data_IF_712078999013
#
_entry.id   IF_712078999013
#
_cell.length_a   1.000
_cell.length_b   1.000
_cell.length_c   1.000
_cell.angle_alpha   90.00
_cell.angle_beta   90.00
_cell.angle_gamma   90.00
#
_symmetry.space_group_name_H-M   'P 1'
#
loop_
_entity.id
_entity.type
_entity.pdbx_description
1 polymer ?
#
# COMPACT_ATOMS: atom_id res chain seq x y z
N UNK A 1 3.06 -19.42 6.23
CA UNK A 1 4.87 -19.86 6.38
C UNK A 1 4.52 -21.88 6.67
N UNK A 2 3.59 -21.80 7.71
CA UNK A 2 3.49 -23.57 8.42
C UNK A 2 2.83 -24.45 6.99
N UNK A 3 1.99 -23.77 5.57
CA UNK A 3 1.42 -24.76 5.16
C UNK A 3 2.58 -24.96 4.06
N UNK A 4 3.67 -24.26 3.94
CA UNK A 4 4.85 -24.58 2.54
C UNK A 4 6.15 -24.98 3.15
N UNK A 5 6.85 -25.38 2.36
CA UNK A 5 8.06 -25.63 2.32
C UNK A 5 8.94 -25.01 1.70
N UNK A 6 8.52 -23.85 0.82
CA UNK A 6 9.42 -22.73 0.37
C UNK A 6 9.24 -21.18 0.72
N UNK A 7 10.53 -20.93 0.68
CA UNK A 7 10.89 -19.26 1.83
C UNK A 7 9.11 -18.35 1.38
N UNK A 8 8.63 -18.09 2.31
CA UNK A 8 7.61 -16.69 1.95
C UNK A 8 8.27 -15.32 2.09
N UNK A 9 7.67 -14.43 1.04
CA UNK A 9 8.10 -13.31 1.60
C UNK A 9 6.45 -12.59 1.88
N UNK A 10 6.20 -11.37 3.17
CA UNK A 10 5.02 -11.05 3.00
C UNK A 10 4.98 -9.78 2.38
N UNK A 11 3.49 -9.53 1.90
CA UNK A 11 2.85 -8.44 1.43
C UNK A 11 2.14 -7.70 1.45
N UNK A 12 2.11 -6.44 1.77
CA UNK A 12 0.58 -5.57 1.68
C UNK A 12 0.99 -5.10 3.69
N UNK A 13 0.43 -4.49 3.84
CA UNK A 13 0.13 -3.83 5.14
C UNK A 13 1.51 -3.25 5.45
N UNK A 14 2.90 -3.22 5.31
CA UNK A 14 4.23 -3.16 5.63
C UNK A 14 4.57 -1.81 5.45
N UNK A 15 4.51 -0.93 6.63
CA UNK A 15 4.48 0.73 6.74
C UNK A 15 6.09 1.13 7.37
N UNK A 16 6.67 -0.20 8.22
CA UNK A 16 7.71 0.96 8.86
C UNK A 16 8.35 -0.43 9.75
N UNK A 17 9.28 -0.56 9.96
CA UNK A 17 10.22 -0.97 10.87
C UNK A 17 9.33 -2.49 11.96
N UNK A 18 8.07 -2.14 12.47
CA UNK A 18 7.32 -2.84 13.15
C UNK A 18 6.70 -3.57 12.59
N UNK A 19 6.13 -3.35 11.18
CA UNK A 19 5.47 -4.09 10.39
C UNK A 19 6.53 -5.32 9.74
N UNK A 20 7.97 -4.91 9.37
CA UNK A 20 8.80 -6.12 8.77
C UNK A 20 9.24 -6.78 10.18
N UNK A 21 9.35 -5.87 11.46
CA UNK A 21 9.91 -7.39 12.32
C UNK A 21 8.37 -8.25 12.70
N UNK A 22 7.54 -7.63 12.79
CA UNK A 22 5.95 -8.88 12.68
C UNK A 22 5.89 -9.56 11.97
N UNK A 23 6.33 -8.96 10.80
CA UNK A 23 6.39 -10.49 9.51
C UNK A 23 7.77 -11.28 9.48
N UNK A 24 8.46 -10.51 9.76
CA UNK A 24 9.60 -11.72 10.28
C UNK A 24 9.30 -12.52 11.56
N UNK A 25 8.91 -12.35 12.63
CA UNK A 25 8.70 -13.26 13.83
C UNK A 25 7.36 -14.17 13.22
N UNK A 26 6.84 -13.64 12.47
CA UNK A 26 5.48 -15.06 11.70
C UNK A 26 6.39 -16.06 10.57
N UNK A 27 7.85 -15.62 10.61
CA UNK A 27 8.32 -16.87 9.97
C UNK A 27 8.44 -16.14 8.02
N UNK A 28 8.14 -15.15 8.05
CA UNK A 28 8.49 -14.71 6.33
C UNK A 28 10.07 -14.08 6.77
N UNK A 29 10.41 -14.60 5.60
CA UNK A 29 12.58 -14.38 5.70
C UNK A 29 12.65 -13.20 4.81
N UNK A 30 11.43 -12.52 4.01
CA UNK A 30 11.89 -11.02 3.74
C UNK A 30 10.41 -10.07 3.79
N UNK A 31 10.13 -8.83 3.02
CA UNK A 31 8.78 -8.12 3.00
C UNK A 31 9.33 -7.52 1.46
N UNK A 32 7.68 -7.35 0.95
CA UNK A 32 7.59 -6.81 -0.28
C UNK A 32 7.02 -5.51 0.00
N UNK A 33 7.38 -4.18 -0.26
CA UNK A 33 6.82 -2.99 -0.19
C UNK A 33 6.21 -2.34 -1.48
N UNK A 34 4.75 -1.53 -1.17
CA UNK A 34 5.02 -0.70 -2.55
C UNK A 34 4.82 0.60 -2.26
N UNK A 35 3.20 0.90 -1.30
CA UNK A 35 3.18 2.22 -0.80
C UNK A 35 3.84 3.58 -0.20
N UNK A 36 5.22 3.01 0.26
CA UNK A 36 6.06 3.87 0.88
C UNK A 36 6.91 4.23 -0.17
N UNK A 37 7.29 3.50 -1.55
CA UNK A 37 8.16 3.87 -2.46
C UNK A 37 7.50 4.56 -3.51
N UNK A 38 6.29 4.95 -3.48
CA UNK A 38 5.53 5.68 -4.06
C UNK A 38 5.22 7.53 -3.97
N UNK A 39 6.30 7.26 -2.51
CA UNK A 39 6.75 8.59 -2.64
C UNK A 39 8.17 8.85 -2.75
N UNK A 40 8.56 7.96 -3.12
CA UNK A 40 10.38 8.26 -3.90
C UNK A 40 10.50 9.09 -4.55
N UNK A 41 11.42 9.79 -4.59
CA UNK A 41 11.98 10.74 -4.93
C UNK A 41 12.18 10.42 -6.45
N UNK A 42 12.80 9.14 -6.71
CA UNK A 42 13.06 8.83 -7.93
C UNK A 42 12.04 7.83 -8.50
N UNK A 43 10.32 7.48 -8.01
CA UNK A 43 9.24 7.15 -8.21
C UNK A 43 8.87 8.02 -9.64
N UNK A 44 8.99 7.88 -10.79
CA UNK A 44 8.46 8.09 -11.95
C UNK A 44 6.85 8.87 -12.25
N UNK A 45 6.18 8.67 -11.53
CA UNK A 45 4.85 9.00 -10.99
C UNK A 45 4.54 10.55 -11.02
N UNK A 46 3.57 10.99 -11.54
CA UNK A 46 3.02 12.14 -11.00
C UNK A 46 2.88 12.48 -9.69
N UNK A 47 3.81 14.02 -9.51
CA UNK A 47 3.44 14.49 -8.37
C UNK A 47 2.10 14.99 -7.68
N UNK A 48 1.02 14.52 -8.17
CA UNK A 48 -0.10 15.00 -7.61
C UNK A 48 -0.59 13.37 -6.86
N UNK A 49 -0.09 12.78 -7.41
CA UNK A 49 0.05 11.20 -6.76
C UNK A 49 0.90 10.94 -5.83
N UNK A 50 1.72 11.35 -5.70
CA UNK A 50 2.84 11.29 -4.15
C UNK A 50 1.71 12.33 -3.38
N UNK A 51 1.60 13.19 -3.35
CA UNK A 51 0.80 14.17 -2.87
C UNK A 51 -0.29 13.46 -2.37
N UNK A 52 -1.50 12.81 -3.13
CA UNK A 52 -2.51 12.32 -2.60
C UNK A 52 -2.19 10.57 -1.58
N UNK A 53 -1.16 10.52 -1.73
CA UNK A 53 -0.88 9.22 -0.92
C UNK A 53 0.19 9.84 0.58
N UNK A 54 0.63 10.92 0.32
CA UNK A 54 1.36 11.69 1.38
C UNK A 54 -0.24 12.73 2.54
N UNK A 55 -1.41 12.69 1.79
CA UNK A 55 -2.25 13.37 2.52
C UNK A 55 -3.18 12.15 2.81
N UNK A 56 -2.91 11.12 2.37
CA UNK A 56 -4.37 9.92 2.43
C UNK A 56 -4.52 9.79 4.76
N UNK A 57 -5.36 9.62 4.68
CA UNK A 57 -5.33 8.79 5.99
C UNK A 57 -5.60 7.78 6.04
N UNK A 58 -5.77 6.50 7.06
CA UNK A 58 -6.20 5.73 7.50
C UNK A 58 -7.43 5.08 7.18
N UNK A 59 -8.31 5.97 6.70
CA UNK A 59 -9.95 5.28 6.26
C UNK A 59 -9.65 5.76 4.65
N UNK A 60 -8.89 6.63 4.06
CA UNK A 60 -9.27 7.17 2.91
C UNK A 60 -8.74 5.86 1.87
N UNK A 61 -8.55 4.76 2.14
CA UNK A 61 -8.43 3.20 0.71
C UNK A 61 -9.91 2.80 0.95
N UNK A 62 -9.77 2.46 -0.45
CA UNK A 62 -11.04 1.45 0.10
C UNK A 62 -11.14 0.35 -1.16
N UNK A 63 -11.33 -1.04 -1.14
CA UNK A 63 -11.27 -2.12 -2.01
C UNK A 63 -11.99 -2.05 -3.25
N UNK A 64 -12.19 -1.86 -4.20
CA UNK A 64 -12.92 -2.46 -5.56
C UNK A 64 -12.83 -3.30 -6.13
N UNK A 65 -13.94 -3.88 -7.08
CA UNK A 65 -13.21 -5.25 -7.89
C UNK A 65 -13.70 -6.35 -6.93
N UNK A 66 -14.28 -6.44 -6.12
CA UNK A 66 -14.67 -8.17 -5.09
C UNK A 66 -15.97 -8.99 -6.07
N UNK A 67 -16.59 -7.78 -6.46
CA UNK A 67 -17.56 -8.52 -7.36
C UNK A 67 -17.38 -9.44 -8.77
N UNK A 68 -16.05 -8.83 -9.07
CA UNK A 68 -15.58 -9.27 -10.52
C UNK A 68 -14.15 -10.14 -10.29
N UNK A 69 -14.32 -10.37 -9.13
CA UNK A 69 -13.16 -11.34 -8.74
C UNK A 69 -11.64 -10.57 -8.68
N UNK A 70 -11.80 -9.68 -9.27
CA UNK A 70 -10.36 -8.30 -9.40
C UNK A 70 -10.04 -7.39 -8.02
N UNK A 71 -10.01 -7.80 -6.87
CA UNK A 71 -10.07 -6.81 -6.14
C UNK A 71 -8.45 -6.06 -5.84
N UNK A 72 -8.87 -4.56 -6.33
CA UNK A 72 -7.69 -3.56 -5.88
C UNK A 72 -8.18 -2.50 -4.88
N UNK A 73 -7.20 -1.90 -4.12
CA UNK A 73 -6.77 -0.99 -3.26
C UNK A 73 -6.84 0.30 -3.58
N UNK A 74 -7.53 0.99 -3.32
CA UNK A 74 -7.61 2.61 -4.62
C UNK A 74 -7.74 3.69 -2.96
N UNK A 75 -7.20 4.66 -3.30
CA UNK A 75 -8.06 5.57 -2.89
C UNK A 75 -9.35 6.06 -3.07
N UNK A 76 -9.87 6.61 -1.79
CA UNK A 76 -11.48 6.64 -1.77
C UNK A 76 -11.90 8.30 -2.61
N UNK A 77 -11.05 8.33 -3.54
CA UNK A 77 -12.06 9.39 -4.53
C UNK A 77 -13.02 9.51 -5.52
N UNK A 78 -13.40 10.49 -6.61
CA UNK A 78 -14.52 10.02 -7.04
C UNK A 78 -15.04 8.80 -8.09
N UNK A 79 -14.16 8.50 -8.89
CA UNK A 79 -13.65 7.22 -9.51
C UNK A 79 -13.85 6.08 -8.64
N UNK A 80 -13.34 5.74 -7.25
CA UNK A 80 -13.42 4.68 -6.66
C UNK A 80 -15.16 4.89 -6.11
N UNK A 81 -15.71 6.10 -5.61
CA UNK A 81 -17.60 6.12 -5.48
C UNK A 81 -18.16 5.54 -6.35
N UNK A 82 -18.09 6.36 -7.74
CA UNK A 82 -18.45 5.61 -8.83
C UNK A 82 -18.80 4.42 -9.05
N UNK A 83 -17.39 3.52 -8.88
CA UNK A 83 -17.10 2.48 -9.24
C UNK A 83 -17.65 1.45 -8.16
N UNK A 84 -17.79 2.01 -7.27
CA UNK A 84 -18.33 1.09 -6.05
C UNK A 84 -20.37 1.32 -6.52
N UNK A 85 -20.72 2.04 -6.92
CA UNK A 85 -21.92 2.40 -6.39
C UNK A 85 -22.24 1.59 -7.89
N UNK A 86 -21.92 1.77 -9.12
CA UNK A 86 -21.89 0.72 -10.50
C UNK A 86 -21.86 -1.38 -9.57
N UNK A 87 -21.04 -1.07 -8.91
CA UNK A 87 -20.51 -2.66 -8.34
C UNK A 87 -21.30 -2.79 -7.45
N UNK A 88 -22.32 -2.18 -6.43
CA UNK A 88 -23.50 -2.64 -5.55
C UNK A 88 -25.12 -2.86 -6.30
N UNK A 89 -25.09 -2.10 -7.68
CA UNK A 89 -25.98 -2.19 -8.81
C UNK A 89 -26.06 -3.57 -9.36
N UNK A 90 -25.30 -4.45 -9.15
CA UNK A 90 -24.60 -5.74 -10.13
C UNK A 90 -24.46 -5.56 -11.55
N UNK A 91 -23.70 -4.62 -11.87
CA UNK A 91 -23.33 -4.06 -13.38
C UNK A 91 -22.37 -4.87 -13.75
N UNK A 92 -22.84 -5.57 -14.53
CA UNK A 92 -21.99 -5.74 -15.67
C UNK A 92 -19.93 -5.85 -15.53
N UNK A 93 -19.73 -6.97 -16.07
CA UNK A 93 -18.19 -6.50 -15.87
C UNK A 93 -17.34 -5.73 -16.95
N UNK A 94 -18.28 -5.56 -17.88
CA UNK A 94 -17.56 -4.96 -19.19
C UNK A 94 -18.21 -3.70 -18.64
N UNK A 95 -19.03 -3.04 -17.84
CA UNK A 95 -19.42 -1.67 -17.53
C UNK A 95 -18.03 -1.30 -16.35
N UNK A 96 -17.72 -1.49 -15.72
CA UNK A 96 -17.16 -1.87 -14.40
C UNK A 96 -15.83 -1.70 -14.75
N UNK A 97 -15.12 -2.13 -16.08
CA UNK A 97 -14.12 -2.12 -16.68
C UNK A 97 -13.85 -1.33 -18.03
N UNK A 98 -15.00 -0.28 -18.39
CA UNK A 98 -15.13 0.40 -19.27
C UNK A 98 -14.66 1.97 -18.57
N UNK A 99 -14.87 2.20 -16.73
CA UNK A 99 -14.38 3.01 -15.88
C UNK A 99 -12.98 3.04 -15.49
N UNK A 100 -12.40 1.60 -15.43
CA UNK A 100 -11.56 1.59 -14.82
C UNK A 100 -9.78 1.69 -16.53
N UNK A 101 -10.69 1.24 -17.33
CA UNK A 101 -9.85 1.47 -18.57
C UNK A 101 -9.40 2.84 -18.37
N UNK A 102 -7.89 2.61 -18.21
CA UNK A 102 -6.50 3.50 -18.77
C UNK A 102 -6.63 4.80 -17.08
N UNK A 103 -7.48 4.35 -16.59
CA UNK A 103 -7.94 5.12 -15.19
C UNK A 103 -6.52 5.23 -14.57
N UNK A 104 -5.72 4.02 -14.42
CA UNK A 104 -4.56 3.86 -13.75
C UNK A 104 -3.23 4.76 -14.38
N UNK A 105 -3.83 4.67 -15.85
CA UNK A 105 -2.60 5.77 -16.57
C UNK A 105 -2.83 7.07 -16.61
N UNK A 106 -3.88 7.14 -16.07
CA UNK A 106 -4.47 9.12 -16.24
C UNK A 106 -4.25 9.18 -14.63
N UNK A 107 -4.15 8.61 -13.71
CA UNK A 107 -3.65 9.27 -12.12
C UNK A 107 -1.98 8.78 -12.47
N UNK A 108 -1.31 8.21 -12.71
CA UNK A 108 0.50 8.00 -12.56
C UNK A 108 0.58 9.21 -13.85
N UNK A 109 0.11 9.44 -14.79
CA UNK A 109 0.94 10.00 -16.08
C UNK A 109 0.33 11.59 -16.34
N UNK A 110 -1.00 11.67 -16.04
CA UNK A 110 -1.76 13.00 -15.90
C UNK A 110 -2.14 14.13 -14.74
N UNK A 111 -1.54 13.06 -13.60
CA UNK A 111 -1.60 13.48 -12.33
C UNK A 111 -2.95 13.70 -11.81
N UNK A 112 -4.34 13.06 -12.90
CA UNK A 112 -5.76 13.38 -12.09
C UNK A 112 -6.24 12.43 -11.24
N UNK A 113 -5.89 12.56 -9.97
CA UNK A 113 -6.15 11.73 -8.58
C UNK A 113 -7.76 11.84 -8.45
N UNK A 114 -8.64 12.26 -8.94
CA UNK A 114 -10.31 12.84 -8.68
C UNK A 114 -10.91 11.26 -9.56
N UNK A 115 -10.25 11.41 -10.68
CA UNK A 115 -11.19 10.56 -11.49
C UNK A 115 -10.02 9.52 -12.11
N UNK A 116 -9.06 9.36 -11.82
CA UNK A 116 -7.98 8.41 -12.26
C UNK A 116 -7.64 7.21 -11.12
N UNK A 117 -7.53 6.06 -11.11
CA UNK A 117 -7.03 4.76 -9.82
C UNK A 117 -5.76 5.40 -9.73
N UNK A 118 -5.98 5.57 -8.40
CA UNK A 118 -4.77 5.97 -7.22
C UNK A 118 -4.54 4.72 -6.51
N UNK A 119 -4.04 3.60 -6.85
CA UNK A 119 -3.48 2.34 -5.90
C UNK A 119 -2.77 2.67 -5.14
N UNK A 120 -3.39 2.87 -3.66
CA UNK A 120 -2.39 2.91 -2.61
C UNK A 120 -2.78 1.44 -1.42
N UNK A 121 -1.81 1.09 -0.74
CA UNK A 121 -2.22 0.11 0.36
C UNK A 121 -3.04 0.89 1.63
N UNK A 122 -2.91 0.39 2.54
CA UNK A 122 -3.94 0.71 4.00
C UNK A 122 -2.75 1.31 4.96
N UNK A 123 -1.60 1.26 4.38
CA UNK A 123 0.00 1.89 4.99
C UNK A 123 -0.36 3.31 4.66
N UNK A 124 -0.55 3.60 4.06
CA UNK A 124 -1.15 5.28 3.18
C UNK A 124 -0.79 6.16 3.88
N UNK A 125 -1.97 5.84 5.20
CA UNK A 125 -1.90 6.84 6.29
C UNK A 125 -0.30 7.27 7.53
N UNK A 126 0.17 6.09 6.79
CA UNK A 126 1.68 6.13 8.10
C UNK A 126 2.68 6.82 7.06
N UNK A 127 2.36 7.04 5.61
CA UNK A 127 3.20 7.92 4.26
C UNK A 127 2.97 9.45 4.57
N UNK A 128 4.29 10.10 4.79
CA UNK A 128 3.79 11.58 5.71
C UNK A 128 4.56 12.60 4.38
N UNK A 129 6.06 11.85 3.99
CA UNK A 129 6.94 12.98 3.13
C UNK A 129 7.49 12.17 1.92
N UNK A 130 7.67 12.94 1.03
CA UNK A 130 8.90 12.46 -0.10
C UNK A 130 10.15 12.55 0.22
N UNK A 131 11.02 11.18 -0.06
CA UNK A 131 12.63 11.33 0.71
C UNK A 131 12.95 10.08 -0.82
N UNK A 132 14.33 10.41 -1.11
CA UNK A 132 14.96 9.43 -1.90
C UNK A 132 14.43 8.23 -1.64
N UNK A 133 14.61 6.93 -2.21
CA UNK A 133 14.18 5.76 -2.15
C UNK A 133 15.31 5.01 -0.93
N UNK A 134 16.61 5.22 -1.31
CA UNK A 134 18.01 4.64 -0.59
C UNK A 134 17.20 5.08 1.08
N UNK A 135 16.99 5.99 1.42
CA UNK A 135 16.61 6.85 2.56
C UNK A 135 14.98 6.10 3.70
N UNK A 136 14.37 6.09 2.58
CA UNK A 136 13.07 4.98 2.83
C UNK A 136 13.48 3.59 2.98
N UNK A 137 14.66 3.11 2.61
CA UNK A 137 14.98 2.26 2.88
C UNK A 137 15.94 1.92 4.09
N UNK A 138 16.80 2.82 4.15
CA UNK A 138 17.54 3.23 5.50
C UNK A 138 16.73 3.31 6.93
N UNK A 139 15.78 4.23 6.41
CA UNK A 139 14.61 4.16 8.01
C UNK A 139 14.11 2.96 8.27
N UNK A 140 13.84 2.07 7.15
CA UNK A 140 12.73 1.00 7.62
C UNK A 140 13.61 0.02 8.14
N UNK A 141 14.94 -0.03 7.67
CA UNK A 141 16.24 -1.06 7.96
C UNK A 141 16.57 -0.72 9.97
N UNK A 142 16.83 0.72 10.20
CA UNK A 142 16.95 0.97 11.12
C UNK A 142 15.85 1.11 12.11
N UNK A 143 15.01 1.29 11.92
CA UNK A 143 13.33 1.42 12.51
C UNK A 143 13.45 -0.11 12.78
N UNK A 144 13.79 -1.34 11.84
CA UNK A 144 13.42 -2.61 12.26
C UNK A 144 14.84 -3.24 13.41
N UNK A 145 15.77 -3.07 12.93
CA UNK A 145 16.77 -3.04 14.27
C UNK A 145 16.10 -2.59 15.53
N UNK A 146 15.92 -1.67 15.47
CA UNK A 146 15.78 -0.75 16.58
C UNK A 146 14.56 -1.40 17.47
N UNK A 147 13.29 -1.81 16.62
CA UNK A 147 12.27 -2.66 17.31
C UNK A 147 12.82 -4.39 18.05
N UNK A 148 13.68 -4.88 17.37
CA UNK A 148 14.38 -6.29 17.64
C UNK A 148 15.22 -5.75 19.27
N UNK A 149 15.95 -4.61 19.02
CA UNK A 149 16.63 -4.35 20.20
C UNK A 149 16.21 -4.45 21.34
N UNK A 150 14.24 -3.61 21.46
CA UNK A 150 13.38 -3.16 22.39
C UNK A 150 12.92 -4.75 22.76
N UNK A 151 12.23 -5.40 22.00
CA UNK A 151 12.33 -7.01 22.08
C UNK A 151 12.70 -7.48 23.41
N UNK A 152 14.05 -7.71 22.81
CA UNK A 152 15.11 -8.63 23.77
C UNK A 152 15.21 -7.72 24.80
N UNK A 153 14.75 -6.61 24.61
CA UNK A 153 15.05 -6.34 26.77
C UNK A 153 13.87 -6.69 27.43
N UNK A 154 12.44 -6.41 26.28
CA UNK A 154 11.21 -7.43 27.09
C UNK A 154 11.81 -8.66 27.76
N UNK A 155 12.35 -9.28 26.30
CA UNK A 155 12.25 -10.60 26.81
C UNK A 155 13.32 -11.20 28.06
N UNK A 156 14.10 -10.32 28.16
CA UNK A 156 15.46 -10.50 29.46
C UNK A 156 14.34 -9.83 30.95
N UNK A 157 13.46 -8.95 30.65
CA UNK A 157 12.81 -8.17 31.93
C UNK A 157 11.29 -9.97 32.04
N UNK A 158 11.13 -10.32 31.25
CA UNK A 158 10.30 -11.30 31.28
C UNK A 158 10.95 -12.56 32.26
N UNK A 159 12.27 -12.71 32.24
CA UNK A 159 13.08 -14.14 32.74
C UNK A 159 12.91 -13.54 34.96
#
# INVERSE_FOLDING_TARGET
>A
VDAVNIPVIAAGGIGDGRGVMAALSLGAIGVQIGTCLLVADECPIHENYKDAVIKAKDTDTVVTGRSVKTPVRILKNQMAREYLKLEGHFESREELEKLTLGALRKAVQSGDVKTGSVMMGQIAGMVKEKKPMQQILDEMMASTKQVYANLQKVMEEMQ
#
